data_IF_405904825564
#
_entry.id   IF_405904825564
#
_cell.length_a   1.000
_cell.length_b   1.000
_cell.length_c   1.000
_cell.angle_alpha   90.00
_cell.angle_beta   90.00
_cell.angle_gamma   90.00
#
_symmetry.space_group_name_H-M   'P 1'
#
loop_
_entity.id
_entity.type
_entity.pdbx_description
1 polymer ?
#
# COMPACT_ATOMS: atom_id res chain seq x y z
N UNK A 1 16.45 40.54 -3.23
CA UNK A 1 15.89 39.36 -4.03
C UNK A 1 14.94 38.55 -3.21
N UNK A 2 13.65 38.48 -3.84
CA UNK A 2 12.69 38.08 -3.04
C UNK A 2 12.13 36.53 -2.89
N UNK A 3 12.36 36.42 -2.02
CA UNK A 3 12.28 34.87 -1.58
C UNK A 3 11.01 34.35 -2.06
N UNK A 4 9.94 34.85 -2.17
CA UNK A 4 8.43 34.59 -3.02
C UNK A 4 8.86 33.82 -4.38
N UNK A 5 9.55 34.03 -5.19
CA UNK A 5 10.01 33.59 -6.24
C UNK A 5 9.68 31.99 -6.66
N UNK A 6 10.86 31.71 -5.41
CA UNK A 6 11.38 30.49 -5.75
C UNK A 6 10.45 29.21 -5.17
N UNK A 7 9.23 30.00 -4.13
CA UNK A 7 8.14 28.58 -4.05
C UNK A 7 7.02 28.78 -5.45
N UNK A 8 6.73 29.54 -5.86
CA UNK A 8 6.07 29.46 -7.31
C UNK A 8 6.98 28.86 -7.94
N UNK A 9 8.13 29.26 -8.47
CA UNK A 9 8.49 28.42 -9.05
C UNK A 9 8.79 26.88 -9.03
N UNK A 10 9.15 26.55 -7.55
CA UNK A 10 8.65 24.90 -7.21
C UNK A 10 7.11 24.47 -7.48
N UNK A 11 6.09 25.35 -7.23
CA UNK A 11 5.00 24.96 -7.56
C UNK A 11 4.19 24.94 -9.21
N UNK A 12 4.86 26.12 -9.47
CA UNK A 12 5.09 25.90 -11.07
C UNK A 12 5.82 24.57 -12.06
N UNK A 13 7.00 24.34 -11.70
CA UNK A 13 7.19 22.97 -11.72
C UNK A 13 6.88 21.95 -11.48
N UNK A 14 6.27 21.90 -10.45
CA UNK A 14 4.92 20.76 -10.20
C UNK A 14 4.01 20.75 -10.88
N UNK A 15 3.86 21.79 -11.82
CA UNK A 15 2.29 22.24 -12.39
C UNK A 15 2.71 21.47 -13.88
N UNK A 16 4.10 22.03 -14.14
CA UNK A 16 4.82 21.25 -15.44
C UNK A 16 5.03 19.74 -15.63
N UNK A 17 5.03 19.60 -14.60
CA UNK A 17 5.52 17.85 -14.17
C UNK A 17 4.34 17.22 -14.06
N UNK A 18 3.20 17.61 -14.39
CA UNK A 18 1.56 16.97 -14.56
C UNK A 18 1.37 15.76 -15.35
N UNK A 19 2.19 16.13 -16.56
CA UNK A 19 2.33 15.50 -17.63
C UNK A 19 3.21 13.74 -17.49
N UNK A 20 4.41 14.10 -16.28
CA UNK A 20 4.87 12.61 -16.54
C UNK A 20 4.93 11.58 -15.31
N UNK A 21 3.67 12.71 -14.13
CA UNK A 21 3.14 11.58 -13.21
C UNK A 21 1.58 10.95 -13.42
N UNK A 22 0.93 11.68 -14.41
CA UNK A 22 -0.17 11.06 -14.24
C UNK A 22 -0.55 9.79 -15.16
N UNK A 23 0.47 9.34 -16.21
CA UNK A 23 0.23 7.81 -16.40
C UNK A 23 0.96 7.01 -15.59
N UNK A 24 2.03 7.16 -14.54
CA UNK A 24 2.76 6.08 -13.63
C UNK A 24 1.65 6.01 -12.87
N UNK A 25 0.83 7.08 -12.16
CA UNK A 25 -0.12 7.34 -10.41
C UNK A 25 -1.24 6.58 -10.91
N UNK A 26 -1.92 6.56 -12.58
CA UNK A 26 -3.05 6.00 -13.15
C UNK A 26 -2.72 4.74 -13.31
N UNK A 27 -1.47 4.15 -13.57
CA UNK A 27 -1.13 2.32 -13.91
C UNK A 27 -1.12 2.12 -12.21
N UNK A 28 -0.28 2.76 -11.54
CA UNK A 28 -0.07 2.03 -9.86
C UNK A 28 -1.41 2.39 -9.37
N UNK A 29 -2.48 3.27 -9.23
CA UNK A 29 -3.54 3.06 -9.00
C UNK A 29 -4.33 1.93 -9.00
N UNK A 30 -4.38 1.96 -10.48
CA UNK A 30 -5.45 0.69 -11.38
C UNK A 30 -5.14 -0.69 -10.50
N UNK A 31 -3.69 -0.67 -10.52
CA UNK A 31 -3.00 -2.20 -10.23
C UNK A 31 -3.47 -1.89 -7.96
N UNK A 32 -3.70 -1.14 -7.68
CA UNK A 32 -3.81 -1.04 -6.11
C UNK A 32 -5.31 -1.00 -5.93
N UNK A 33 -5.94 -0.54 -7.05
CA UNK A 33 -7.60 -0.35 -6.74
C UNK A 33 -8.44 -1.71 -5.98
N UNK A 34 -8.23 -3.21 -6.39
CA UNK A 34 -8.92 -4.30 -6.13
C UNK A 34 -8.46 -4.74 -4.74
N UNK A 35 -7.60 -4.33 -4.31
CA UNK A 35 -6.79 -4.60 -2.91
C UNK A 35 -7.62 -3.97 -1.67
N UNK A 36 -7.66 -2.48 -2.51
CA UNK A 36 -8.29 -1.57 -1.55
C UNK A 36 -9.90 -1.63 -1.13
N UNK A 37 -10.69 -2.41 -2.15
CA UNK A 37 -11.92 -2.56 -2.04
C UNK A 37 -11.82 -3.70 -1.03
N UNK A 38 -10.90 -4.64 -1.41
CA UNK A 38 -11.02 -5.98 -0.43
C UNK A 38 -10.81 -5.04 1.07
N UNK A 39 -9.98 -4.46 1.59
CA UNK A 39 -10.13 -3.47 3.05
C UNK A 39 -11.27 -2.85 3.12
N UNK A 40 -11.91 -1.96 2.61
CA UNK A 40 -12.97 -1.37 2.58
C UNK A 40 -13.71 -2.62 2.81
N UNK A 41 -14.36 -3.46 2.39
CA UNK A 41 -15.26 -4.34 2.39
C UNK A 41 -14.86 -5.16 3.85
N UNK A 42 -13.70 -4.96 4.60
CA UNK A 42 -13.50 -5.65 5.80
C UNK A 42 -13.32 -4.57 6.93
N UNK A 43 -12.99 -3.34 6.85
CA UNK A 43 -12.87 -2.23 7.74
C UNK A 43 -13.84 -1.76 8.01
N UNK A 44 -15.04 -1.31 6.86
CA UNK A 44 -16.07 -0.79 6.03
C UNK A 44 -15.88 0.55 5.72
N UNK A 45 -16.15 1.61 5.04
CA UNK A 45 -15.93 3.01 4.07
C UNK A 45 -15.01 3.73 5.36
N UNK A 46 -14.62 3.68 6.75
CA UNK A 46 -14.18 4.56 7.58
C UNK A 46 -12.73 4.98 6.89
N UNK A 47 -12.42 6.11 6.80
CA UNK A 47 -11.50 6.69 6.11
C UNK A 47 -10.77 6.83 7.20
N UNK A 48 -11.00 6.53 8.98
CA UNK A 48 -10.09 6.17 9.73
C UNK A 48 -9.08 5.08 9.86
N UNK A 49 -9.12 4.37 9.06
CA UNK A 49 -8.29 3.13 8.75
C UNK A 49 -6.88 4.12 8.32
N UNK A 50 -6.78 4.69 7.44
CA UNK A 50 -5.80 4.90 5.96
C UNK A 50 -5.07 5.83 6.83
N UNK A 51 -5.77 6.45 8.41
CA UNK A 51 -4.77 7.63 9.08
C UNK A 51 -4.27 6.73 9.93
N UNK A 52 -4.13 5.28 10.28
CA UNK A 52 -3.56 4.93 11.40
C UNK A 52 -1.87 4.57 10.49
N UNK A 53 -1.14 5.00 11.42
CA UNK A 53 0.38 4.50 11.62
C UNK A 53 1.09 3.68 10.63
N UNK A 54 0.34 2.29 11.39
CA UNK A 54 0.48 1.64 10.18
C UNK A 54 0.04 1.33 8.66
N UNK A 55 -0.85 1.69 8.30
CA UNK A 55 -1.27 1.41 7.16
C UNK A 55 -0.89 3.10 6.43
N UNK A 56 -0.11 4.30 7.11
CA UNK A 56 0.32 5.06 6.53
C UNK A 56 1.92 4.47 6.03
N UNK A 57 2.10 3.79 6.72
CA UNK A 57 3.96 2.99 6.71
C UNK A 57 3.63 1.67 5.89
N UNK A 58 2.40 1.23 5.45
CA UNK A 58 2.05 -0.18 4.74
C UNK A 58 2.24 0.03 3.28
N UNK A 59 1.27 1.09 2.98
CA UNK A 59 0.84 1.68 1.60
C UNK A 59 1.96 2.53 1.18
N UNK A 60 3.01 3.29 1.99
CA UNK A 60 3.75 4.31 1.54
C UNK A 60 4.44 3.26 1.30
N UNK A 61 5.54 2.23 2.00
CA UNK A 61 6.14 1.34 1.09
C UNK A 61 5.97 0.88 -0.14
N UNK A 62 4.54 -0.30 0.30
CA UNK A 62 4.37 -0.45 -1.24
C UNK A 62 3.86 0.26 -2.29
N UNK A 63 3.53 1.88 -2.01
CA UNK A 63 3.26 2.75 -3.37
C UNK A 63 4.78 2.85 -3.66
N UNK A 64 5.76 3.27 -2.64
CA UNK A 64 6.93 3.52 -2.82
C UNK A 64 7.96 2.91 -4.28
N UNK A 65 8.10 1.38 -3.48
CA UNK A 65 8.46 0.11 -4.32
C UNK A 65 7.95 0.29 -5.84
N UNK A 66 6.69 -0.19 -6.05
CA UNK A 66 6.24 0.22 -7.54
C UNK A 66 6.13 1.26 -8.10
N UNK A 67 6.15 2.42 -7.13
CA UNK A 67 6.34 3.73 -8.11
C UNK A 67 8.17 3.59 -9.01
N UNK A 68 8.76 3.20 -7.87
CA UNK A 68 10.41 3.62 -8.55
C UNK A 68 10.25 2.36 -9.94
N UNK A 69 9.58 1.56 -10.17
CA UNK A 69 9.33 0.68 -11.23
C UNK A 69 8.63 0.96 -12.33
N UNK A 70 7.38 1.72 -11.88
CA UNK A 70 6.77 2.24 -13.10
C UNK A 70 7.26 3.54 -13.86
N UNK A 71 7.60 4.32 -12.96
CA UNK A 71 8.09 5.42 -13.21
C UNK A 71 9.49 5.56 -14.02
N UNK A 72 10.51 4.07 -13.48
CA UNK A 72 11.81 4.04 -13.91
C UNK A 72 12.74 4.99 -13.47
N UNK A 73 12.49 5.47 -11.96
CA UNK A 73 13.23 7.03 -11.70
C UNK A 73 13.65 6.60 -10.18
N UNK A 74 15.20 7.08 -9.65
CA UNK A 74 15.25 7.21 -8.48
C UNK A 74 15.08 8.63 -7.43
N UNK A 75 14.22 9.80 -8.48
CA UNK A 75 14.23 10.91 -8.18
C UNK A 75 13.42 10.79 -6.67
N UNK A 76 13.89 11.13 -5.17
CA UNK A 76 13.06 11.22 -4.16
C UNK A 76 12.07 12.04 -4.33
N UNK A 77 11.66 13.24 -4.58
CA UNK A 77 11.06 14.25 -5.09
C UNK A 77 9.75 13.47 -6.08
N UNK A 78 10.08 13.08 -7.34
CA UNK A 78 9.10 12.77 -8.14
C UNK A 78 8.73 11.04 -7.31
N UNK A 79 9.29 10.43 -6.52
CA UNK A 79 8.67 9.44 -5.52
C UNK A 79 7.90 9.91 -4.81
N UNK A 80 7.88 10.68 -4.06
CA UNK A 80 7.27 11.30 -2.88
C UNK A 80 5.99 12.22 -3.66
N UNK A 81 6.04 12.66 -4.75
CA UNK A 81 4.82 13.56 -5.27
C UNK A 81 3.76 11.97 -5.68
N UNK A 82 4.65 10.71 -6.27
CA UNK A 82 3.62 9.75 -6.52
C UNK A 82 2.78 9.25 -5.58
N UNK A 83 3.59 9.16 -4.26
CA UNK A 83 3.28 8.25 -3.27
C UNK A 83 2.00 9.09 -2.91
N UNK A 84 2.01 10.53 -2.28
CA UNK A 84 0.97 11.35 -2.09
C UNK A 84 0.07 11.08 -3.26
N UNK A 85 0.02 11.32 -4.24
CA UNK A 85 -1.01 11.04 -5.64
C UNK A 85 -1.97 9.91 -5.66
N UNK A 86 -0.99 9.13 -5.47
CA UNK A 86 -1.83 7.29 -5.61
C UNK A 86 -2.54 6.99 -4.24
N UNK A 87 -1.98 7.41 -3.11
CA UNK A 87 -2.46 7.55 -2.39
C UNK A 87 -3.88 8.56 -1.96
N UNK A 88 -4.23 9.44 -2.28
CA UNK A 88 -4.97 10.39 -2.43
C UNK A 88 -6.12 9.54 -3.81
N UNK A 89 -5.80 9.06 -4.53
CA UNK A 89 -6.63 8.41 -5.77
C UNK A 89 -6.54 7.04 -5.35
N UNK A 90 -6.17 6.17 -4.62
CA UNK A 90 -6.54 5.01 -4.01
C UNK A 90 -7.51 5.23 -2.98
N UNK A 91 -7.26 5.83 -1.90
CA UNK A 91 -8.61 5.96 -0.68
C UNK A 91 -9.57 7.07 -0.87
N UNK A 92 -9.14 7.44 -1.84
CA UNK A 92 -10.56 8.99 -2.34
C UNK A 92 -10.23 10.23 -1.20
N UNK A 93 -9.16 10.08 -0.05
CA UNK A 93 -8.64 11.36 0.93
C UNK A 93 -8.02 11.99 0.29
N UNK A 94 -8.79 13.05 0.24
CA UNK A 94 -7.98 14.72 -0.59
C UNK A 94 -7.05 15.57 0.67
N UNK A 95 -7.28 14.60 1.37
CA UNK A 95 -5.98 15.43 2.94
C UNK A 95 -4.56 16.00 2.30
N UNK A 96 -4.61 17.48 2.36
CA UNK A 96 -3.47 18.10 1.76
C UNK A 96 -2.21 17.56 2.65
N UNK A 97 -2.36 17.31 4.11
CA UNK A 97 -1.29 17.18 5.13
C UNK A 97 -0.41 15.80 5.51
N UNK A 98 -1.22 14.90 4.25
CA UNK A 98 -0.73 13.41 3.95
C UNK A 98 0.43 12.90 3.58
N UNK A 99 1.23 14.14 3.19
CA UNK A 99 2.77 14.02 2.85
C UNK A 99 3.20 14.47 4.37
N UNK A 100 2.84 15.78 4.91
CA UNK A 100 3.65 15.52 6.28
C UNK A 100 2.93 14.79 7.07
N UNK A 101 1.85 13.75 7.05
CA UNK A 101 2.12 12.70 8.05
C UNK A 101 2.85 11.80 7.95
N UNK A 102 3.12 10.94 6.60
CA UNK A 102 3.76 10.10 6.22
C UNK A 102 5.28 10.50 6.30
N UNK A 103 6.13 11.52 6.23
CA UNK A 103 7.01 12.22 6.82
C UNK A 103 7.47 12.51 7.94
N UNK A 104 6.13 12.61 9.31
CA UNK A 104 6.48 12.64 10.35
C UNK A 104 6.65 11.05 10.99
N UNK A 105 5.86 10.42 10.31
CA UNK A 105 5.38 8.88 11.60
C UNK A 105 7.11 8.38 10.45
N UNK A 106 7.34 8.56 9.00
CA UNK A 106 8.76 7.89 8.96
C UNK A 106 9.45 8.64 9.51
N UNK A 107 9.99 9.58 10.41
CA UNK A 107 10.94 10.14 11.28
C UNK A 107 10.88 9.68 12.91
N UNK A 108 9.17 9.50 13.12
CA UNK A 108 8.80 9.73 14.44
C UNK A 108 9.37 8.13 15.04
N UNK A 109 9.76 7.18 14.27
CA UNK A 109 9.81 5.49 14.36
C UNK A 109 8.44 4.93 15.19
N UNK A 110 7.01 5.63 14.84
CA UNK A 110 6.13 4.52 15.81
C UNK A 110 6.38 3.41 15.01
N UNK A 111 6.59 1.82 16.42
CA UNK A 111 6.42 0.76 16.12
C UNK A 111 5.29 0.58 14.97
N UNK A 112 3.96 1.25 14.95
CA UNK A 112 3.14 0.82 13.85
C UNK A 112 3.28 1.28 12.35
N UNK A 113 4.17 2.13 12.06
CA UNK A 113 4.91 2.63 10.93
C UNK A 113 5.95 1.46 9.94
N UNK A 114 7.17 1.66 11.37
CA UNK A 114 7.97 0.41 10.47
C UNK A 114 7.77 -0.70 10.62
N UNK A 115 6.17 -1.64 11.29
CA UNK A 115 6.23 -2.68 10.92
C UNK A 115 4.72 -2.28 9.22
N UNK A 116 4.30 -1.77 9.47
CA UNK A 116 3.46 -1.23 8.22
C UNK A 116 4.57 -1.36 7.19
N UNK A 117 5.84 -0.46 7.25
CA UNK A 117 6.68 -0.37 6.11
C UNK A 117 7.39 -1.62 5.72
N UNK A 118 7.76 -2.82 6.77
CA UNK A 118 7.99 -3.98 6.56
C UNK A 118 6.97 -4.95 5.76
N UNK A 119 5.84 -4.83 6.41
CA UNK A 119 5.04 -5.69 5.60
C UNK A 119 4.76 -5.40 4.16
N UNK A 120 4.62 -4.19 3.83
CA UNK A 120 3.90 -3.57 2.95
C UNK A 120 5.49 -4.20 1.64
N UNK A 121 6.49 -4.20 2.07
CA UNK A 121 7.90 -4.19 1.20
C UNK A 121 7.87 -6.09 1.01
N UNK A 122 7.46 -7.11 1.92
CA UNK A 122 6.88 -8.12 2.04
C UNK A 122 6.00 -8.65 1.10
N UNK A 123 4.81 -7.92 1.22
CA UNK A 123 3.44 -8.03 0.22
C UNK A 123 4.45 -7.46 -1.34
N UNK A 124 4.91 -5.87 -1.22
CA UNK A 124 5.31 -5.97 -2.84
C UNK A 124 6.29 -6.84 -3.43
N UNK A 125 7.27 -7.54 -2.17
CA UNK A 125 7.62 -9.08 -2.69
C UNK A 125 6.74 -9.73 -3.49
N UNK A 126 6.21 -10.12 -2.43
CA UNK A 126 4.99 -11.18 -3.16
C UNK A 126 4.08 -10.94 -4.26
N UNK A 127 3.75 -9.81 -4.78
CA UNK A 127 3.13 -9.05 -5.63
C UNK A 127 3.90 -8.65 -6.85
N UNK A 128 4.84 -8.89 -6.49
CA UNK A 128 5.82 -9.09 -7.94
C UNK A 128 6.62 -10.07 -8.47
N UNK A 129 6.42 -11.52 -7.69
CA UNK A 129 6.88 -12.80 -7.68
C UNK A 129 5.76 -13.92 -6.79
N UNK A 130 4.83 -13.89 -6.99
CA UNK A 130 4.05 -14.83 -6.40
C UNK A 130 4.63 -16.20 -5.11
N UNK A 131 5.84 -16.54 -6.06
CA UNK A 131 6.40 -18.09 -5.64
C UNK A 131 7.14 -17.37 -4.20
N UNK A 132 7.49 -16.37 -4.42
CA UNK A 132 8.17 -15.75 -2.80
C UNK A 132 6.92 -15.30 -1.82
N UNK A 133 5.89 -16.27 -2.06
CA UNK A 133 4.79 -16.06 -1.12
C UNK A 133 5.21 -16.75 0.36
N UNK A 134 5.64 -17.92 0.29
CA UNK A 134 6.40 -18.94 1.19
C UNK A 134 7.53 -18.91 1.99
N UNK A 135 8.39 -17.63 1.55
CA UNK A 135 9.69 -17.25 1.82
C UNK A 135 9.54 -15.93 2.99
N UNK A 136 7.90 -15.24 2.66
CA UNK A 136 7.68 -13.64 3.51
C UNK A 136 6.73 -14.09 4.05
N UNK A 137 5.89 -15.35 4.00
CA UNK A 137 4.76 -15.95 4.60
C UNK A 137 4.96 -17.09 5.42
N UNK A 138 5.48 -17.02 6.30
CA UNK A 138 5.32 -18.75 7.64
C UNK A 138 4.52 -18.90 7.73
N UNK A 139 3.79 -20.29 6.80
CA UNK A 139 2.42 -20.74 7.07
C UNK A 139 2.62 -21.73 8.21
N UNK A 140 3.94 -21.99 8.92
CA UNK A 140 3.94 -22.97 9.98
C UNK A 140 4.14 -22.78 11.01
N UNK A 141 4.42 -20.79 11.16
CA UNK A 141 4.10 -19.86 12.70
C UNK A 141 2.26 -19.51 12.31
N UNK A 142 1.57 -19.94 11.38
CA UNK A 142 0.26 -19.49 11.49
C UNK A 142 -0.68 -20.68 11.62
N UNK A 143 0.09 -21.67 11.42
CA UNK A 143 -0.79 -23.19 12.33
C UNK A 143 0.04 -23.05 13.60
N UNK A 144 0.74 -22.72 14.16
CA UNK A 144 0.97 -23.55 15.41
C UNK A 144 0.68 -22.98 16.78
N UNK A 145 -0.22 -21.70 16.76
CA UNK A 145 -1.03 -21.53 18.50
C UNK A 145 -2.44 -21.92 18.21
N UNK A 146 -2.50 -23.40 18.55
CA UNK A 146 -3.87 -24.18 18.17
C UNK A 146 -5.34 -23.19 18.79
N UNK A 147 -5.28 -22.07 18.97
CA UNK A 147 -6.52 -20.99 19.42
C UNK A 147 -6.96 -20.46 18.52
N UNK A 148 -5.64 -20.15 17.04
CA UNK A 148 -5.43 -19.15 16.32
C UNK A 148 -6.24 -19.54 15.29
N UNK A 149 -6.16 -21.43 14.88
CA UNK A 149 -6.11 -22.46 14.17
C UNK A 149 -7.40 -22.28 12.89
N UNK A 150 -8.55 -21.87 13.48
CA UNK A 150 -9.79 -20.94 12.58
C UNK A 150 -9.35 -19.98 12.24
N UNK A 151 -9.37 -18.58 12.42
CA UNK A 151 -8.80 -17.86 12.32
C UNK A 151 -8.07 -17.42 10.90
N UNK A 152 -6.98 -18.65 10.64
CA UNK A 152 -5.74 -18.70 9.83
C UNK A 152 -6.38 -19.40 8.46
N UNK A 153 -7.04 -20.96 9.19
CA UNK A 153 -8.01 -21.66 8.02
C UNK A 153 -8.60 -20.85 7.72
N UNK A 154 -9.83 -19.60 8.47
CA UNK A 154 -10.59 -19.00 7.97
C UNK A 154 -10.37 -17.79 6.80
N UNK A 155 -9.25 -17.42 6.65
CA UNK A 155 -8.31 -16.36 6.04
C UNK A 155 -7.53 -17.21 5.20
N UNK A 156 -7.50 -18.53 5.07
CA UNK A 156 -6.90 -19.56 4.11
C UNK A 156 -8.14 -19.91 3.14
N UNK A 157 -9.52 -20.59 4.26
CA UNK A 157 -10.32 -20.78 3.41
C UNK A 157 -11.22 -19.57 2.60
N UNK A 158 -10.95 -18.45 2.85
CA UNK A 158 -11.62 -17.42 2.05
C UNK A 158 -10.46 -17.03 0.98
N UNK A 159 -9.49 -17.41 0.85
CA UNK A 159 -8.74 -17.38 -0.06
C UNK A 159 -9.26 -18.32 -1.46
N UNK A 160 -9.29 -19.93 -0.48
CA UNK A 160 -9.22 -20.98 -1.48
C UNK A 160 -10.75 -21.57 -1.93
N UNK A 161 -11.61 -21.60 -0.48
CA UNK A 161 -13.14 -21.77 -1.05
C UNK A 161 -13.76 -20.51 -2.58
N UNK A 162 -14.04 -21.77 -3.22
CA UNK A 162 -14.12 -21.48 -4.47
C UNK A 162 -15.13 -19.96 -4.50
N UNK A 163 -14.25 -18.84 -4.63
CA UNK A 163 -14.76 -17.72 -5.29
C UNK A 163 -15.72 -18.11 -7.01
N UNK A 164 -17.19 -17.78 -5.90
CA UNK A 164 -18.40 -17.86 -7.00
C UNK A 164 -18.42 -17.54 -8.22
N UNK A 165 -18.07 -18.78 -9.52
CA UNK A 165 -17.15 -18.75 -10.62
C UNK A 165 -17.50 -17.36 -11.69
N UNK A 166 -17.96 -16.30 -11.11
CA UNK A 166 -17.85 -14.97 -12.20
C UNK A 166 -16.99 -14.08 -11.83
N UNK A 167 -16.18 -14.29 -10.78
CA UNK A 167 -15.37 -13.13 -10.34
C UNK A 167 -13.82 -13.68 -10.26
N UNK A 168 -13.12 -14.62 -10.63
CA UNK A 168 -11.69 -15.00 -10.40
C UNK A 168 -10.37 -13.61 -11.08
N UNK A 169 -10.16 -13.39 -9.43
CA UNK A 169 -9.48 -12.37 -9.67
C UNK A 169 -8.59 -11.83 -10.75
N UNK A 170 -7.98 -10.68 -11.03
CA UNK A 170 -6.86 -10.84 -11.66
C UNK A 170 -5.66 -11.25 -11.49
N UNK A 171 -5.83 -11.48 -10.34
CA UNK A 171 -4.66 -11.84 -9.82
C UNK A 171 -4.29 -12.97 -8.91
N UNK A 172 -3.10 -13.58 -8.87
CA UNK A 172 -2.57 -15.07 -8.15
C UNK A 172 -3.17 -15.10 -6.92
N UNK A 173 -3.53 -16.23 -6.27
CA UNK A 173 -4.25 -16.26 -4.98
C UNK A 173 -3.18 -15.90 -3.88
N UNK A 174 -1.72 -15.95 -4.01
CA UNK A 174 -0.69 -15.82 -3.36
C UNK A 174 -0.77 -14.39 -2.74
N UNK A 175 -0.98 -13.42 -3.75
CA UNK A 175 -0.79 -11.73 -3.71
C UNK A 175 -2.34 -11.34 -2.86
N UNK A 176 -3.18 -12.15 -2.84
CA UNK A 176 -4.64 -11.63 -1.78
C UNK A 176 -4.68 -12.36 -0.92
N UNK A 177 -3.88 -13.42 -0.36
CA UNK A 177 -3.95 -14.16 0.68
C UNK A 177 -2.84 -12.93 1.73
N UNK A 178 -1.58 -12.85 0.85
CA UNK A 178 0.08 -11.79 1.22
C UNK A 178 -0.77 -10.60 1.90
N UNK A 179 -1.72 -9.99 0.68
CA UNK A 179 -2.69 -8.62 1.09
C UNK A 179 -3.22 -8.77 2.83
N UNK A 180 -4.32 -9.67 2.79
CA UNK A 180 -5.07 -10.17 3.60
C UNK A 180 -3.89 -10.46 5.12
N UNK A 181 -3.00 -11.04 4.48
CA UNK A 181 -1.97 -11.63 5.95
C UNK A 181 -1.17 -10.25 6.40
N UNK A 182 -0.88 -9.40 6.04
CA UNK A 182 -0.39 -8.02 6.15
C UNK A 182 -1.07 -7.61 6.93
N UNK A 183 -2.47 -7.56 6.29
CA UNK A 183 -3.76 -6.42 7.24
C UNK A 183 -3.97 -6.65 8.30
N UNK A 184 -3.73 -8.03 8.19
CA UNK A 184 -4.62 -9.10 9.89
C UNK A 184 -3.62 -9.02 10.72
N UNK A 185 -1.76 -9.37 10.23
CA UNK A 185 -0.74 -9.03 11.33
C UNK A 185 -0.85 -7.45 11.74
N UNK A 186 -0.74 -6.52 10.49
CA UNK A 186 -0.75 -5.28 10.86
C UNK A 186 -1.63 -4.34 12.22
N UNK A 187 -3.14 -4.72 12.23
CA UNK A 187 -4.22 -4.00 12.62
C UNK A 187 -4.10 -4.79 13.60
N UNK A 188 -4.03 -6.09 14.56
CA UNK A 188 -3.94 -6.70 15.61
C UNK A 188 -2.45 -6.74 16.21
#
# INVERSE_FOLDING_TARGET
>A
MSRSGALWDTLLSFLRLGQPLNRPVRILSRRLDPFLADTRRRFGESSQIFYRPFMIGFLGSVIDGMARDVARTSDPNLIGAMQVRVWQQITGLSDASIGDLMSQESLRQSQGFLRGWDLGDRFRKVFEDPNTFSLWYDLAQLEGDGENDDSIRIALSDVFETPSQEKLTKYDPRVLAAWRLSLQQGLY
#
